data_IF_873086958209
#
_entry.id   IF_873086958209
#
_cell.length_a   1.000
_cell.length_b   1.000
_cell.length_c   1.000
_cell.angle_alpha   90.00
_cell.angle_beta   90.00
_cell.angle_gamma   90.00
#
_symmetry.space_group_name_H-M   'P 1'
#
loop_
_entity.id
_entity.type
_entity.pdbx_description
1 polymer ?
#
# COMPACT_ATOMS: atom_id res chain seq x y z
N UNK A 1 12.69 -17.63 -10.24
CA UNK A 1 12.78 -17.96 -8.58
C UNK A 1 13.02 -16.49 -8.25
N UNK A 2 12.15 -15.33 -7.57
CA UNK A 2 12.34 -14.61 -7.08
C UNK A 2 12.84 -14.84 -5.50
N UNK A 3 13.82 -15.40 -5.86
CA UNK A 3 14.49 -15.25 -4.19
C UNK A 3 14.75 -13.95 -3.76
N UNK A 4 13.76 -13.75 -2.54
CA UNK A 4 14.97 -12.35 -1.63
C UNK A 4 16.25 -11.68 -1.90
N UNK A 5 16.17 -10.79 -2.66
CA UNK A 5 17.17 -9.54 -2.83
C UNK A 5 16.56 -8.49 -1.69
N UNK A 6 17.01 -8.62 -0.71
CA UNK A 6 16.78 -7.14 0.03
C UNK A 6 17.64 -6.12 -1.16
N UNK A 7 16.90 -5.54 -2.12
CA UNK A 7 17.21 -4.67 -2.89
C UNK A 7 17.10 -3.28 -2.01
N UNK A 8 18.43 -2.95 -2.26
CA UNK A 8 18.51 -1.89 -0.62
C UNK A 8 18.11 -0.81 -0.23
N UNK A 9 16.98 -1.09 0.72
CA UNK A 9 15.97 0.11 1.18
C UNK A 9 17.04 1.09 1.83
N UNK A 10 18.03 0.55 2.52
CA UNK A 10 19.04 1.60 2.75
C UNK A 10 19.79 2.78 1.68
N UNK A 11 19.88 2.21 0.69
CA UNK A 11 20.17 3.39 -0.47
C UNK A 11 19.22 4.31 -0.55
N UNK A 12 18.10 3.45 -0.96
CA UNK A 12 16.89 4.36 -1.39
C UNK A 12 16.92 5.82 -0.06
N UNK A 13 16.81 5.41 0.78
CA UNK A 13 17.21 6.42 1.96
C UNK A 13 17.81 7.28 1.93
N UNK A 14 19.11 7.24 1.36
CA UNK A 14 20.68 7.94 1.17
C UNK A 14 19.98 8.76 0.12
N UNK A 15 18.88 8.52 -1.20
CA UNK A 15 18.76 9.26 -2.37
C UNK A 15 18.41 10.41 -2.05
N UNK A 16 19.05 11.83 -2.36
CA UNK A 16 18.54 13.00 -1.72
C UNK A 16 16.88 13.63 -2.44
N UNK A 17 17.01 13.18 -3.67
CA UNK A 17 15.48 13.41 -4.16
C UNK A 17 14.27 12.44 -2.82
N UNK A 18 14.53 11.25 -3.02
CA UNK A 18 14.14 10.59 -2.08
C UNK A 18 14.31 11.39 -0.65
N UNK A 19 14.93 11.39 0.02
CA UNK A 19 15.14 12.41 1.21
C UNK A 19 14.38 13.33 1.36
N UNK A 20 13.95 14.11 0.13
CA UNK A 20 13.54 15.54 -0.08
C UNK A 20 11.78 15.67 -0.12
N UNK A 21 11.49 14.48 -0.99
CA UNK A 21 9.89 14.12 -1.05
C UNK A 21 9.65 13.58 0.45
N UNK A 22 10.19 13.03 0.93
CA UNK A 22 9.90 12.36 2.51
C UNK A 22 10.06 13.49 3.29
N UNK A 23 10.97 14.53 3.56
CA UNK A 23 11.66 14.79 4.52
C UNK A 23 10.03 15.72 5.14
N UNK A 24 9.11 16.55 4.66
CA UNK A 24 7.66 17.01 5.22
C UNK A 24 6.83 16.24 6.17
N UNK A 25 6.98 14.74 6.05
CA UNK A 25 6.29 13.67 6.39
C UNK A 25 6.69 13.22 7.88
N UNK A 26 6.02 12.43 8.58
CA UNK A 26 6.14 11.43 9.85
C UNK A 26 7.06 10.83 9.68
N UNK A 27 7.79 10.21 10.10
CA UNK A 27 8.89 8.97 9.98
C UNK A 27 8.23 7.87 9.60
N UNK A 28 7.06 7.83 10.72
CA UNK A 28 6.21 6.55 10.18
C UNK A 28 5.81 6.59 9.31
N UNK A 29 5.18 7.57 8.27
CA UNK A 29 4.84 7.47 7.25
C UNK A 29 5.78 7.20 6.36
N UNK A 30 7.06 7.90 6.29
CA UNK A 30 8.40 7.72 5.38
C UNK A 30 8.63 6.65 5.04
N UNK A 31 8.56 5.55 6.61
CA UNK A 31 8.81 4.20 6.71
C UNK A 31 7.76 3.50 5.99
N UNK A 32 6.84 3.58 6.17
CA UNK A 32 5.64 2.59 5.36
C UNK A 32 5.52 2.97 3.99
N UNK A 33 5.80 4.28 3.34
CA UNK A 33 5.56 4.68 1.73
C UNK A 33 6.62 3.93 1.03
N UNK A 34 7.72 4.29 1.96
CA UNK A 34 9.18 3.51 0.59
C UNK A 34 9.09 2.26 0.26
N UNK A 35 8.74 1.24 1.02
CA UNK A 35 8.67 -0.26 0.81
C UNK A 35 7.74 -0.09 -0.46
N UNK A 36 6.44 0.48 -0.45
CA UNK A 36 5.45 0.68 -1.10
C UNK A 36 6.15 1.29 -2.59
N UNK A 37 6.49 2.02 -2.65
CA UNK A 37 7.43 3.32 -3.89
C UNK A 37 8.17 2.22 -4.29
N UNK A 38 9.04 1.50 -3.61
CA UNK A 38 10.03 0.26 -4.28
C UNK A 38 9.11 -0.59 -4.73
N UNK A 39 8.06 -1.43 -4.45
CA UNK A 39 7.26 -2.15 -5.11
C UNK A 39 6.49 -2.24 -6.03
N UNK A 40 5.86 -0.74 -6.68
CA UNK A 40 5.44 -0.16 -7.28
C UNK A 40 6.23 0.05 -8.89
N UNK A 41 7.29 -0.09 -8.49
CA UNK A 41 8.73 0.00 -8.96
C UNK A 41 9.02 2.10 -9.53
N UNK A 42 8.07 2.49 -8.86
CA UNK A 42 8.56 3.96 -8.39
C UNK A 42 9.69 4.80 -8.16
N UNK A 43 10.93 3.84 -7.47
CA UNK A 43 12.19 4.58 -7.20
C UNK A 43 13.19 3.91 -8.38
N UNK A 44 12.32 3.59 -9.79
CA UNK A 44 13.12 3.77 -10.96
C UNK A 44 13.72 4.91 -11.51
N UNK A 45 14.67 5.44 -12.08
CA UNK A 45 15.52 6.28 -12.78
C UNK A 45 14.08 7.09 -13.34
N UNK A 46 13.23 6.74 -13.99
CA UNK A 46 11.83 7.24 -14.53
C UNK A 46 10.96 7.25 -13.81
N UNK A 47 10.43 6.82 -12.61
CA UNK A 47 9.77 6.67 -11.92
C UNK A 47 9.01 5.81 -12.06
N UNK A 48 8.86 4.47 -12.84
CA UNK A 48 8.54 3.49 -12.99
C UNK A 48 7.37 3.63 -14.58
N UNK A 49 7.74 4.87 -14.74
CA UNK A 49 6.94 4.93 -16.16
C UNK A 49 6.33 3.84 -17.01
N UNK A 50 5.34 3.34 -16.77
CA UNK A 50 4.61 2.40 -17.93
C UNK A 50 3.51 3.21 -18.85
N UNK A 51 3.71 2.76 -20.00
CA UNK A 51 2.47 3.28 -21.21
C UNK A 51 1.83 2.27 -21.93
N UNK A 52 1.63 1.21 -21.24
CA UNK A 52 1.28 0.08 -22.03
C UNK A 52 -0.46 0.04 -22.47
N UNK A 53 -0.29 0.05 -23.69
CA UNK A 53 -2.18 0.30 -24.11
C UNK A 53 -2.78 -1.01 -23.83
N UNK A 54 -2.92 -2.09 -23.12
CA UNK A 54 -3.44 -3.19 -22.79
C UNK A 54 -3.24 -3.09 -21.16
N UNK A 55 -2.89 -2.25 -20.79
CA UNK A 55 -3.19 -1.82 -19.40
C UNK A 55 -4.41 -1.31 -18.87
N UNK A 56 -5.32 -1.97 -18.50
CA UNK A 56 -6.64 -1.10 -17.70
C UNK A 56 -6.36 0.08 -16.58
N UNK A 57 -5.33 0.40 -16.05
CA UNK A 57 -5.04 1.54 -15.94
C UNK A 57 -4.09 3.05 -16.42
N UNK A 58 -3.93 2.77 -17.86
CA UNK A 58 -3.80 3.84 -18.28
C UNK A 58 -2.17 4.04 -18.33
N UNK A 59 -1.54 5.23 -18.49
CA UNK A 59 0.07 5.84 -18.22
C UNK A 59 -0.24 5.57 -16.63
N UNK A 60 0.84 5.50 -16.28
CA UNK A 60 1.03 5.00 -14.81
C UNK A 60 2.61 5.68 -14.64
N UNK A 61 2.93 6.46 -13.10
CA UNK A 61 4.37 6.91 -12.56
C UNK A 61 3.95 6.68 -11.38
N UNK A 62 5.59 6.24 -10.63
CA UNK A 62 5.37 6.08 -9.21
C UNK A 62 4.23 5.07 -8.10
N UNK A 63 3.68 4.77 -9.62
CA UNK A 63 2.36 3.60 -8.81
C UNK A 63 0.86 4.16 -9.00
N UNK A 64 0.93 5.84 -9.83
CA UNK A 64 -0.18 6.16 -9.61
C UNK A 64 -0.55 6.34 -11.03
N UNK A 65 -1.67 5.74 -11.42
CA UNK A 65 -2.19 6.14 -12.61
C UNK A 65 -3.32 6.91 -12.96
N UNK A 66 -3.49 7.23 -14.73
CA UNK A 66 -4.22 7.84 -15.01
C UNK A 66 -5.82 7.83 -14.70
N UNK A 67 -6.00 6.62 -14.90
CA UNK A 67 -7.39 6.19 -14.72
C UNK A 67 -7.54 6.37 -13.21
N UNK A 68 -6.93 6.68 -12.03
CA UNK A 68 -7.31 6.70 -10.94
C UNK A 68 -7.09 8.28 -10.75
N UNK A 69 -6.30 9.29 -11.67
CA UNK A 69 -6.32 10.67 -11.38
C UNK A 69 -6.27 11.05 -12.60
N UNK A 70 -7.53 11.19 -13.67
CA UNK A 70 -7.72 11.17 -14.48
C UNK A 70 -7.58 12.99 -14.88
N UNK A 71 -7.48 13.91 -14.35
CA UNK A 71 -6.92 15.26 -14.93
C UNK A 71 -5.22 15.25 -14.25
N UNK A 72 -4.48 14.29 -13.74
CA UNK A 72 -3.25 14.72 -13.54
C UNK A 72 -1.83 14.32 -14.66
N UNK A 73 -1.69 15.51 -14.91
CA UNK A 73 -0.25 14.81 -16.04
C UNK A 73 0.89 13.91 -15.25
N UNK A 74 0.15 12.71 -15.38
CA UNK A 74 1.13 11.58 -14.63
C UNK A 74 2.74 11.41 -15.43
N UNK A 75 2.44 11.92 -16.98
CA UNK A 75 4.05 11.78 -17.41
C UNK A 75 5.11 12.89 -16.73
N UNK A 76 4.64 13.86 -16.37
CA UNK A 76 5.47 14.82 -15.60
C UNK A 76 5.49 14.78 -14.12
N UNK A 77 4.51 13.89 -13.53
CA UNK A 77 4.71 13.23 -12.47
C UNK A 77 6.00 13.78 -11.23
N UNK A 78 5.84 14.33 -10.32
CA UNK A 78 7.00 14.24 -9.35
C UNK A 78 7.15 13.19 -7.87
N UNK A 79 8.09 12.83 -7.96
CA UNK A 79 8.20 11.43 -6.53
C UNK A 79 7.85 12.78 -5.51
N UNK A 80 8.12 13.65 -5.40
CA UNK A 80 7.41 14.51 -4.12
C UNK A 80 5.55 15.02 -4.32
N UNK A 81 5.34 15.13 -5.52
CA UNK A 81 4.34 15.04 -5.21
C UNK A 81 2.93 13.30 -5.42
N UNK A 82 3.44 12.54 -6.02
CA UNK A 82 3.39 11.05 -5.93
C UNK A 82 3.50 10.81 -4.29
N UNK A 83 4.25 11.13 -3.55
CA UNK A 83 4.16 10.82 -1.93
C UNK A 83 3.06 11.77 -1.72
N UNK A 84 2.59 13.02 -1.67
CA UNK A 84 1.84 13.68 -1.87
C UNK A 84 0.11 12.84 -1.36
N UNK A 85 0.10 12.23 -2.89
CA UNK A 85 -1.27 12.08 -2.82
C UNK A 85 -1.05 10.44 -1.90
N UNK A 86 -0.06 9.73 -1.87
CA UNK A 86 -0.11 8.34 -0.79
C UNK A 86 -0.53 9.26 0.58
N UNK A 87 -0.43 10.27 0.78
CA UNK A 87 -0.28 10.43 2.33
C UNK A 87 -2.04 11.25 2.13
N UNK A 88 -2.23 11.96 1.07
CA UNK A 88 -3.69 12.56 1.39
C UNK A 88 -4.69 11.08 1.02
N UNK A 89 -4.25 10.58 -0.06
CA UNK A 89 -5.77 9.95 -0.22
C UNK A 89 -5.56 8.29 0.47
N UNK A 90 -4.34 7.82 0.79
CA UNK A 90 -4.62 6.73 1.64
C UNK A 90 -4.14 6.82 2.86
N UNK A 91 -2.97 7.14 3.04
CA UNK A 91 -2.31 7.48 4.82
C UNK A 91 -3.64 8.00 5.38
N UNK A 92 -3.89 9.35 5.27
CA UNK A 92 -4.96 10.18 6.20
C UNK A 92 -6.06 9.30 6.47
N UNK A 93 -6.40 9.07 4.54
CA UNK A 93 -7.94 8.30 4.59
C UNK A 93 -8.00 7.14 5.16
N UNK A 94 -6.78 6.10 5.41
CA UNK A 94 -6.97 5.17 6.57
C UNK A 94 -6.79 5.23 8.36
N UNK A 95 -6.53 6.38 8.56
CA UNK A 95 -6.34 6.82 9.71
C UNK A 95 -4.53 5.86 10.45
N UNK A 96 -4.05 5.47 9.56
CA UNK A 96 -2.49 4.77 9.63
C UNK A 96 -1.51 5.14 10.66
N UNK A 97 -1.74 6.68 10.71
CA UNK A 97 -1.01 7.36 11.56
C UNK A 97 -1.31 7.23 13.07
N UNK A 98 -2.44 6.77 13.16
CA UNK A 98 -3.10 6.42 14.65
C UNK A 98 -3.36 5.53 15.28
N UNK A 99 -2.83 4.37 14.15
CA UNK A 99 -3.31 2.74 14.28
C UNK A 99 -1.67 2.35 14.71
N UNK A 100 -1.39 0.98 15.50
CA UNK A 100 -0.30 0.52 15.60
C UNK A 100 0.74 0.16 14.58
N UNK A 101 2.06 0.21 14.64
CA UNK A 101 3.56 -0.43 13.27
C UNK A 101 2.59 -1.73 13.09
N UNK A 102 2.96 -1.93 11.69
CA UNK A 102 2.31 -3.45 10.87
C UNK A 102 0.97 -3.32 10.57
N UNK A 103 0.13 -2.63 11.51
CA UNK A 103 -1.01 -2.18 10.86
C UNK A 103 -1.34 -1.42 10.39
N UNK A 104 -0.42 -0.28 10.66
CA UNK A 104 -0.60 1.12 9.90
C UNK A 104 -0.43 0.10 7.99
N UNK A 105 0.91 -0.24 7.73
CA UNK A 105 1.82 -0.59 6.87
C UNK A 105 0.23 -1.85 5.76
N UNK A 106 0.24 -2.72 6.60
CA UNK A 106 -0.93 -3.34 6.12
C UNK A 106 -2.43 -2.46 5.49
N UNK A 107 -2.04 -1.54 6.26
CA UNK A 107 -3.80 -0.89 5.59
C UNK A 107 -3.38 0.32 4.22
N UNK A 108 -2.24 0.76 4.71
CA UNK A 108 -1.87 1.72 3.35
C UNK A 108 -1.92 0.85 2.27
N UNK A 109 -0.48 -0.14 1.91
CA UNK A 109 -0.05 -1.30 1.27
C UNK A 109 -1.79 -1.82 0.41
N UNK A 110 -2.53 -2.02 1.40
CA UNK A 110 -3.83 -2.44 1.17
C UNK A 110 -4.84 -1.28 0.45
N UNK A 111 -4.64 -0.55 0.77
CA UNK A 111 -5.71 0.77 0.39
C UNK A 111 -5.06 1.15 -0.98
N UNK A 112 -3.80 0.98 -1.22
CA UNK A 112 -3.13 1.46 -2.60
C UNK A 112 -3.85 0.26 -3.46
N UNK A 113 -3.63 -1.11 -3.02
CA UNK A 113 -4.09 -2.11 -3.93
C UNK A 113 -5.41 -2.19 -4.07
N UNK A 114 -6.52 -1.90 -3.29
CA UNK A 114 -7.88 -2.60 -3.54
C UNK A 114 -8.99 -0.98 -3.72
N UNK A 115 -8.39 0.44 -3.50
CA UNK A 115 -9.03 1.50 -2.87
C UNK A 115 -8.83 1.59 -1.27
N UNK A 116 -8.99 2.87 -0.87
CA UNK A 116 -9.32 2.86 0.68
C UNK A 116 -10.75 2.58 0.82
N UNK A 117 -11.90 2.76 -0.01
CA UNK A 117 -13.13 2.11 0.56
C UNK A 117 -13.35 0.65 1.03
N UNK A 118 -12.75 -0.04 -0.13
CA UNK A 118 -12.91 -1.76 0.03
C UNK A 118 -11.77 -2.05 0.89
N UNK A 119 -10.67 -1.75 0.83
CA UNK A 119 -9.51 -1.69 2.11
C UNK A 119 -10.39 -1.78 3.69
N UNK A 120 -11.27 -0.52 3.82
CA UNK A 120 -11.94 -0.15 4.91
C UNK A 120 -12.92 -1.12 5.34
N UNK A 121 -13.92 -1.73 3.90
CA UNK A 121 -15.03 -2.49 4.07
C UNK A 121 -14.03 -4.06 4.62
N UNK A 122 -13.27 -4.21 3.97
CA UNK A 122 -12.43 -5.57 4.45
C UNK A 122 -11.90 -5.39 6.18
N UNK A 123 -11.09 -4.17 6.46
CA UNK A 123 -10.97 -3.76 7.93
C UNK A 123 -11.90 -3.96 8.82
N UNK A 124 -13.11 -3.37 8.70
CA UNK A 124 -14.56 -3.16 9.42
C UNK A 124 -14.84 -5.01 9.52
N UNK A 125 -15.28 -5.84 8.90
CA UNK A 125 -15.47 -7.18 8.99
C UNK A 125 -14.16 -7.54 10.02
N UNK A 126 -13.50 -7.38 10.15
CA UNK A 126 -12.34 -8.04 11.31
C UNK A 126 -12.04 -7.43 12.51
N UNK A 127 -12.52 -6.56 12.50
CA UNK A 127 -12.77 -5.45 13.81
C UNK A 127 -14.22 -5.54 14.01
N UNK A 128 -14.88 -6.39 13.50
CA UNK A 128 -16.90 -6.45 14.07
C UNK A 128 -17.02 -5.16 14.19
N UNK A 129 -16.75 -3.99 12.48
CA UNK A 129 -17.80 -3.01 12.68
C UNK A 129 -18.22 -3.07 11.28
N UNK A 130 -19.45 -2.09 11.50
CA UNK A 130 -20.53 -2.20 9.96
C UNK A 130 -19.57 -1.94 8.75
N UNK A 131 -19.97 -2.85 7.84
CA UNK A 131 -18.82 -2.96 6.73
C UNK A 131 -19.84 -1.98 5.50
N UNK A 132 -19.12 -0.24 5.93
CA UNK A 132 -20.04 0.76 5.08
C UNK A 132 -19.32 1.13 3.97
N UNK A 133 -17.81 1.00 5.00
CA UNK A 133 -16.47 0.86 4.17
C UNK A 133 -16.05 2.93 3.80
N UNK A 134 -16.12 3.15 5.19
CA UNK A 134 -16.44 4.43 5.59
C UNK A 134 -15.33 4.72 7.10
N UNK A 135 -13.90 5.05 6.97
CA UNK A 135 -13.00 4.78 7.58
C UNK A 135 -13.06 5.98 8.70
N UNK A 136 -13.61 5.77 9.65
CA UNK A 136 -14.41 6.67 11.00
C UNK A 136 -13.75 6.53 12.30
N UNK A 137 -13.92 7.45 12.93
CA UNK A 137 -13.65 7.28 15.05
C UNK A 137 -13.76 5.95 15.04
N UNK A 138 -15.25 5.16 15.08
CA UNK A 138 -15.29 4.02 15.42
C UNK A 138 -14.43 2.79 14.93
N UNK A 139 -14.45 2.87 14.24
CA UNK A 139 -13.54 2.08 13.00
C UNK A 139 -12.67 1.47 12.83
N UNK A 140 -11.30 2.98 13.76
CA UNK A 140 -9.87 3.39 14.33
C UNK A 140 -10.05 2.88 16.00
N UNK A 141 -10.98 3.06 16.77
CA UNK A 141 -11.05 2.21 17.84
C UNK A 141 -10.92 1.19 18.09
N UNK A 142 -12.01 0.34 17.30
CA UNK A 142 -12.34 -1.36 17.15
C UNK A 142 -10.99 -1.82 16.47
N UNK A 143 -10.24 -1.12 15.17
CA UNK A 143 -9.01 -1.63 15.09
C UNK A 143 -7.65 -1.42 15.88
N UNK A 144 -7.59 -0.07 16.58
CA UNK A 144 -6.66 0.28 18.07
C UNK A 144 -6.83 -0.56 19.42
N UNK A 145 -7.95 -1.42 19.66
CA UNK A 145 -8.58 -2.36 20.66
C UNK A 145 -7.99 -3.81 20.36
N UNK A 146 -7.43 -3.86 18.98
CA UNK A 146 -7.19 -5.21 18.42
C UNK A 146 -5.98 -5.71 18.70
N UNK A 147 -5.30 -6.40 19.05
CA UNK A 147 -4.02 -7.14 18.95
C UNK A 147 -3.51 -6.83 18.05
N UNK A 148 -2.23 -6.26 17.77
CA UNK A 148 -1.91 -5.99 16.33
C UNK A 148 -1.41 -6.88 15.62
N UNK A 149 -0.60 -7.63 16.08
CA UNK A 149 -0.14 -9.41 15.72
C UNK A 149 -0.85 -9.54 14.76
N UNK A 150 -2.48 -9.93 15.62
CA UNK A 150 -3.81 -10.50 15.30
C UNK A 150 -4.05 -10.15 13.93
N UNK A 151 -4.35 -8.59 14.13
CA UNK A 151 -4.77 -7.97 13.05
C UNK A 151 -4.06 -7.97 11.66
N UNK A 152 -2.98 -7.50 11.64
CA UNK A 152 -1.79 -7.82 10.20
C UNK A 152 -1.99 -9.22 10.08
N UNK A 153 -2.04 -10.21 10.74
CA UNK A 153 -2.25 -11.82 10.19
C UNK A 153 -3.65 -11.68 9.21
N UNK A 154 -4.75 -10.93 10.09
CA UNK A 154 -6.33 -11.50 9.15
C UNK A 154 -6.18 -10.68 7.89
N UNK A 155 -5.65 -9.45 8.32
CA UNK A 155 -5.65 -8.29 6.61
C UNK A 155 -5.00 -9.25 5.95
N UNK A 156 -3.60 -10.08 6.09
CA UNK A 156 -2.90 -10.80 4.89
C UNK A 156 -3.32 -11.83 4.50
N UNK A 157 -4.71 -12.71 5.67
CA UNK A 157 -5.40 -13.90 4.76
C UNK A 157 -6.44 -12.93 4.25
N UNK A 158 -7.18 -11.89 4.83
CA UNK A 158 -7.77 -11.56 3.93
C UNK A 158 -8.51 -10.74 2.61
N UNK A 159 -6.77 -10.61 2.45
CA UNK A 159 -6.18 -9.66 1.36
C UNK A 159 -6.09 -11.00 0.32
N UNK A 160 -5.70 -12.02 0.65
CA UNK A 160 -4.91 -13.57 -0.25
C UNK A 160 -6.32 -14.27 -0.59
N UNK A 161 -7.56 -13.82 0.28
CA UNK A 161 -9.33 -14.61 0.09
C UNK A 161 -9.70 -13.71 -1.11
N UNK A 162 -9.39 -12.20 -0.96
CA UNK A 162 -10.16 -11.21 -2.18
C UNK A 162 -9.60 -11.35 -3.10
N UNK A 163 -8.24 -11.50 -3.25
CA UNK A 163 -7.10 -12.02 -4.81
C UNK A 163 -7.90 -13.17 -5.36
N UNK A 164 -8.32 -14.47 -4.61
CA UNK A 164 -8.90 -15.26 -4.94
C UNK A 164 -9.95 -15.48 -5.47
N UNK A 165 -11.14 -14.66 -4.52
CA UNK A 165 -12.40 -13.74 -5.29
C UNK A 165 -12.36 -13.18 -6.62
N UNK A 166 -11.46 -12.02 -6.94
CA UNK A 166 -11.35 -11.66 -7.99
C UNK A 166 -10.86 -12.84 -8.92
N UNK A 167 -10.32 -13.63 -8.68
CA UNK A 167 -10.57 -14.63 -10.05
C UNK A 167 -10.80 -15.61 -10.51
N UNK A 168 -11.88 -15.93 -9.30
CA UNK A 168 -13.16 -16.63 -9.58
C UNK A 168 -13.90 -15.94 -9.61
N UNK A 169 -14.32 -14.85 -9.66
CA UNK A 169 -15.48 -13.40 -10.86
C UNK A 169 -14.65 -13.23 -12.28
N UNK A 170 -13.47 -13.13 -12.61
CA UNK A 170 -12.57 -12.85 -13.47
C UNK A 170 -11.73 -13.46 -13.91
N UNK A 171 -11.62 -14.99 -14.51
CA UNK A 171 -10.78 -15.60 -14.72
C UNK A 171 -9.43 -15.03 -15.05
N UNK A 172 -9.47 -14.01 -16.17
CA UNK A 172 -8.74 -12.86 -17.14
C UNK A 172 -7.80 -12.57 -15.95
N UNK A 173 -8.11 -12.42 -15.06
CA UNK A 173 -6.78 -11.96 -13.92
C UNK A 173 -5.80 -12.85 -13.55
N UNK A 174 -5.97 -14.26 -13.48
CA UNK A 174 -5.02 -15.22 -13.40
C UNK A 174 -3.92 -15.23 -13.13
N UNK A 175 -3.30 -14.51 -14.21
CA UNK A 175 -2.25 -14.43 -14.63
C UNK A 175 -1.28 -13.38 -13.45
N UNK A 176 -1.96 -12.70 -13.36
CA UNK A 176 -1.61 -11.06 -12.34
C UNK A 176 -1.49 -12.11 -10.72
N UNK A 177 -1.66 -13.56 -10.17
CA UNK A 177 -2.16 -13.84 -8.69
C UNK A 177 -1.11 -13.78 -8.50
N UNK A 178 0.35 -14.47 -8.62
CA UNK A 178 1.38 -14.43 -8.45
C UNK A 178 2.18 -13.48 -7.71
N UNK A 179 2.16 -12.36 -8.53
CA UNK A 179 2.16 -10.83 -8.49
C UNK A 179 2.16 -9.99 -7.20
N UNK A 180 0.41 -10.61 -7.43
CA UNK A 180 -0.49 -10.46 -5.66
C UNK A 180 0.20 -11.03 -4.35
N UNK A 181 0.12 -12.07 -4.70
CA UNK A 181 0.77 -13.11 -3.60
C UNK A 181 2.08 -12.88 -2.93
N UNK A 182 2.60 -12.78 -4.07
CA UNK A 182 4.81 -12.22 -3.91
C UNK A 182 4.19 -10.66 -3.19
N UNK A 183 3.47 -9.97 -3.59
CA UNK A 183 3.97 -8.28 -2.69
C UNK A 183 2.44 -8.44 -1.52
N UNK A 184 2.21 -9.42 -1.18
CA UNK A 184 1.22 -9.63 -0.05
C UNK A 184 2.27 -10.38 0.84
N UNK A 185 3.33 -11.26 0.29
CA UNK A 185 4.08 -11.95 1.38
C UNK A 185 5.14 -11.14 1.98
N UNK A 186 5.78 -9.72 0.69
CA UNK A 186 6.67 -8.89 1.27
C UNK A 186 5.91 -8.03 2.15
N UNK A 187 4.48 -7.47 1.67
CA UNK A 187 4.12 -6.35 2.89
C UNK A 187 3.72 -7.28 4.24
N UNK A 188 3.22 -8.80 4.47
CA UNK A 188 3.35 -9.26 5.84
C UNK A 188 4.27 -9.25 6.36
N UNK A 189 5.64 -9.73 6.02
CA UNK A 189 6.81 -10.07 6.35
C UNK A 189 7.42 -8.24 6.94
N UNK A 190 7.05 -7.73 6.04
CA UNK A 190 7.57 -5.97 6.70
C UNK A 190 6.64 -5.69 8.32
N UNK A 191 5.55 -5.77 7.76
CA UNK A 191 4.49 -5.22 8.43
C UNK A 191 4.86 -6.36 10.41
N UNK A 192 5.02 -7.72 9.83
CA UNK A 192 5.17 -8.19 11.46
C UNK A 192 6.43 -8.06 11.94
N UNK A 193 7.79 -7.72 10.98
CA UNK A 193 8.84 -7.65 11.26
C UNK A 193 9.03 -5.71 12.28
N UNK A 194 8.56 -5.12 11.87
CA UNK A 194 7.70 -3.54 12.51
C UNK A 194 7.28 -3.72 13.97
N UNK A 195 6.38 -5.21 14.00
CA UNK A 195 5.66 -5.52 15.19
C UNK A 195 7.08 -6.20 16.38
N UNK A 196 7.70 -6.43 15.68
CA UNK A 196 8.70 -7.74 16.59
C UNK A 196 9.94 -6.75 16.99
N UNK A 197 10.57 -5.61 16.61
CA UNK A 197 11.62 -4.72 16.47
C UNK A 197 10.93 -3.62 17.29
N UNK A 198 10.64 -3.72 18.37
CA UNK A 198 10.47 -2.76 19.43
C UNK A 198 11.71 -2.26 19.60
N UNK A 199 11.78 -0.81 19.22
CA UNK A 199 12.58 0.28 19.41
C UNK A 199 12.52 0.78 20.37
#
# INVERSE_FOLDING_TARGET
MFVFNPLNLNYFKQVPEVQNALAPYSLKFAQCILPILYLEGGLRSDGGLNDIASDRGGLTKYGISQRAYPNLDIKNLTLAHAVRLYHRDYWRAMYCEQVHEGVDFMLLDGAVQHGAPAMTQLTQRLVNSKPDGRMGPKTLTAIVERPPLSLTVLLSVNRGRKYARICANDPSQKPNLEGWYNRLAHASEYAVKQLLEVH
#
